data_IF_179671519654
#
_entry.id   IF_179671519654
#
_cell.length_a   1.000
_cell.length_b   1.000
_cell.length_c   1.000
_cell.angle_alpha   90.00
_cell.angle_beta   90.00
_cell.angle_gamma   90.00
#
_symmetry.space_group_name_H-M   'P 1'
#
loop_
_entity.id
_entity.type
_entity.pdbx_description
1 polymer ?
#
# COMPACT_ATOMS: atom_id res chain seq x y z
N UNK A 1 3.70 27.95 -26.09
CA UNK A 1 4.83 26.97 -26.07
C UNK A 1 4.76 25.78 -26.61
N UNK A 2 5.59 25.72 -27.61
CA UNK A 2 5.65 24.23 -28.24
C UNK A 2 5.95 22.60 -27.17
N UNK A 3 4.62 22.21 -27.36
CA UNK A 3 4.79 20.54 -26.32
C UNK A 3 6.08 19.86 -26.58
N UNK A 4 6.64 19.88 -27.43
CA UNK A 4 8.21 19.48 -27.40
C UNK A 4 9.16 19.99 -26.66
N UNK A 5 9.93 21.07 -26.44
CA UNK A 5 10.05 21.66 -25.33
C UNK A 5 10.32 20.89 -23.95
N UNK A 6 8.96 21.04 -23.46
CA UNK A 6 8.54 20.39 -22.17
C UNK A 6 8.51 18.36 -21.99
N UNK A 7 9.18 17.93 -22.96
CA UNK A 7 9.13 16.62 -22.89
C UNK A 7 10.85 16.45 -22.18
N UNK A 8 11.09 17.49 -22.55
CA UNK A 8 12.87 17.18 -22.25
C UNK A 8 13.53 17.91 -20.79
N UNK A 9 12.12 18.37 -19.78
CA UNK A 9 12.67 18.90 -18.49
C UNK A 9 12.95 17.93 -17.06
N UNK A 10 13.13 16.63 -17.50
CA UNK A 10 13.40 15.48 -16.66
C UNK A 10 15.08 14.92 -16.60
N UNK A 11 15.57 14.72 -15.35
CA UNK A 11 17.15 14.21 -15.09
C UNK A 11 17.49 13.29 -16.37
N UNK A 12 18.36 12.92 -16.71
CA UNK A 12 18.85 11.70 -17.23
C UNK A 12 18.81 10.94 -15.82
N UNK A 13 19.31 9.69 -16.18
CA UNK A 13 18.99 8.21 -15.76
C UNK A 13 20.90 7.99 -14.96
N UNK A 14 20.93 7.68 -13.98
CA UNK A 14 22.08 7.11 -13.20
C UNK A 14 22.09 5.61 -13.76
N UNK A 15 23.47 5.28 -13.47
CA UNK A 15 24.10 3.77 -13.95
C UNK A 15 23.36 2.80 -13.46
N UNK A 16 22.74 3.00 -12.10
CA UNK A 16 21.86 1.93 -11.47
C UNK A 16 20.58 2.22 -11.77
N UNK A 17 20.08 3.04 -12.04
CA UNK A 17 18.54 3.46 -12.63
C UNK A 17 18.03 2.70 -13.92
N UNK A 18 19.61 2.61 -14.40
CA UNK A 18 19.16 2.35 -16.16
C UNK A 18 19.74 0.45 -16.02
N UNK A 19 20.27 0.39 -15.26
CA UNK A 19 20.52 -1.36 -14.94
C UNK A 19 19.14 -1.72 -14.55
N UNK A 20 18.32 -1.18 -13.25
CA UNK A 20 17.23 -1.33 -12.84
C UNK A 20 16.10 -1.48 -13.90
N UNK A 21 16.19 -0.64 -14.66
CA UNK A 21 15.35 -0.75 -15.89
C UNK A 21 15.64 -1.73 -17.01
N UNK A 22 16.79 -1.72 -17.13
CA UNK A 22 17.47 -2.96 -18.14
C UNK A 22 17.14 -4.53 -17.89
N UNK A 23 17.24 -4.77 -16.36
CA UNK A 23 17.12 -6.01 -15.21
C UNK A 23 15.79 -5.53 -15.00
N UNK A 24 14.53 -4.94 -15.40
CA UNK A 24 13.11 -5.00 -15.09
C UNK A 24 12.98 -5.17 -13.54
N UNK A 25 13.97 -4.50 -12.88
CA UNK A 25 13.90 -4.93 -11.21
C UNK A 25 12.63 -4.63 -10.43
N UNK A 26 11.44 -4.85 -9.82
CA UNK A 26 10.55 -5.47 -9.31
C UNK A 26 10.67 -4.44 -8.30
N UNK A 27 11.47 -4.12 -7.75
CA UNK A 27 12.00 -3.40 -6.32
C UNK A 27 12.08 -1.71 -6.83
N UNK A 28 12.32 -1.49 -8.17
CA UNK A 28 12.89 -0.10 -8.75
C UNK A 28 11.30 0.55 -8.75
N UNK A 29 9.93 -0.06 -8.84
CA UNK A 29 8.61 0.05 -9.17
C UNK A 29 8.23 1.79 -7.63
N UNK A 30 7.64 2.04 -8.27
CA UNK A 30 7.07 3.15 -7.00
C UNK A 30 7.98 4.05 -7.01
N UNK A 31 9.65 4.07 -7.57
CA UNK A 31 10.24 4.54 -6.91
C UNK A 31 10.37 5.94 -7.73
N UNK A 32 10.57 5.53 -8.67
CA UNK A 32 10.53 6.57 -10.27
C UNK A 32 9.70 5.93 -11.33
N UNK A 33 9.35 6.91 -12.33
CA UNK A 33 8.88 6.66 -13.44
C UNK A 33 9.56 7.38 -14.44
N UNK A 34 9.92 6.70 -15.69
CA UNK A 34 10.47 7.10 -17.12
C UNK A 34 10.00 7.28 -18.08
N UNK A 35 10.05 9.11 -18.66
CA UNK A 35 9.64 9.61 -20.01
C UNK A 35 10.25 8.96 -20.86
N UNK A 36 9.54 9.00 -22.13
CA UNK A 36 10.32 8.37 -23.42
C UNK A 36 9.71 9.49 -24.37
N UNK A 37 10.99 10.59 -24.49
CA UNK A 37 10.60 11.47 -25.12
C UNK A 37 9.92 11.32 -26.92
N UNK A 38 10.56 10.26 -27.12
CA UNK A 38 10.34 9.90 -28.53
C UNK A 38 8.98 9.86 -28.39
N UNK A 39 8.03 9.12 -27.65
CA UNK A 39 6.44 8.58 -27.43
C UNK A 39 5.53 9.76 -26.65
N UNK A 40 6.58 10.78 -26.22
CA UNK A 40 5.75 11.40 -25.01
C UNK A 40 4.99 10.21 -24.15
N UNK A 41 5.45 9.41 -23.64
CA UNK A 41 4.86 8.39 -22.72
C UNK A 41 5.54 8.02 -21.30
N UNK A 42 4.92 8.32 -20.40
CA UNK A 42 5.93 8.11 -18.83
C UNK A 42 5.79 6.23 -18.98
N UNK A 43 6.51 5.33 -18.15
CA UNK A 43 6.19 4.16 -18.26
C UNK A 43 6.99 3.97 -16.57
N UNK A 44 6.63 2.85 -15.75
CA UNK A 44 7.34 2.40 -14.91
C UNK A 44 8.86 1.40 -14.99
N UNK A 45 9.45 1.21 -14.32
CA UNK A 45 11.22 0.77 -14.47
C UNK A 45 10.86 -0.75 -14.93
N UNK A 46 9.71 -1.17 -14.63
CA UNK A 46 9.35 -2.93 -14.64
C UNK A 46 8.95 -3.25 -15.99
N UNK A 47 8.27 -1.73 -16.64
CA UNK A 47 7.46 -2.41 -17.85
C UNK A 47 7.76 -3.09 -19.33
N UNK A 48 6.96 -4.07 -19.60
CA UNK A 48 7.46 -5.14 -20.47
C UNK A 48 7.63 -4.45 -22.36
N UNK A 49 7.01 -3.37 -22.17
CA UNK A 49 7.47 -2.62 -23.06
C UNK A 49 8.96 -2.55 -23.81
N UNK A 50 9.33 -2.70 -24.91
CA UNK A 50 10.92 -2.77 -25.67
C UNK A 50 11.14 -1.36 -24.83
N UNK A 51 12.03 -1.38 -24.11
CA UNK A 51 13.06 0.07 -23.83
C UNK A 51 13.98 0.78 -25.22
N UNK A 52 13.33 1.97 -25.11
CA UNK A 52 14.20 2.79 -25.88
C UNK A 52 15.67 3.40 -25.70
N UNK A 53 16.38 3.54 -26.51
CA UNK A 53 17.35 4.40 -26.12
C UNK A 53 17.74 5.01 -25.16
N UNK A 54 18.38 5.23 -24.12
CA UNK A 54 18.97 5.87 -22.99
C UNK A 54 18.86 7.53 -23.47
N UNK A 55 19.16 7.40 -24.05
CA UNK A 55 19.42 9.00 -24.44
C UNK A 55 18.03 9.55 -24.13
N UNK A 56 16.94 8.78 -25.03
CA UNK A 56 16.03 9.23 -25.14
C UNK A 56 14.79 9.38 -24.07
N UNK A 57 15.00 8.68 -22.51
CA UNK A 57 14.69 8.44 -21.37
C UNK A 57 14.76 9.71 -20.53
N UNK A 58 14.08 9.93 -19.82
CA UNK A 58 13.80 11.09 -18.38
C UNK A 58 13.45 10.83 -17.29
N UNK A 59 13.77 10.56 -16.60
CA UNK A 59 13.00 10.43 -15.18
C UNK A 59 12.85 10.97 -14.52
N UNK A 60 11.79 11.01 -13.78
CA UNK A 60 10.48 11.90 -13.05
C UNK A 60 10.42 11.19 -11.40
N UNK A 61 10.21 11.94 -10.65
CA UNK A 61 10.38 11.46 -9.27
C UNK A 61 8.96 10.78 -9.35
N UNK A 62 7.80 10.92 -9.64
CA UNK A 62 6.58 10.44 -9.47
C UNK A 62 5.56 10.73 -11.14
N UNK A 63 4.46 9.94 -11.15
CA UNK A 63 3.36 10.11 -12.09
C UNK A 63 3.18 11.42 -12.49
N UNK A 64 3.15 12.64 -11.13
CA UNK A 64 2.47 13.70 -11.44
C UNK A 64 3.95 14.43 -12.55
N UNK A 65 4.98 14.39 -11.66
CA UNK A 65 5.69 15.23 -12.18
C UNK A 65 5.95 14.83 -14.14
N UNK A 66 5.95 13.61 -14.20
CA UNK A 66 6.03 12.97 -15.63
C UNK A 66 4.67 13.65 -16.52
N UNK A 67 3.54 13.84 -15.78
CA UNK A 67 2.38 14.74 -16.49
C UNK A 67 2.65 16.19 -17.03
N UNK A 68 2.86 17.07 -15.72
CA UNK A 68 3.35 18.25 -15.71
C UNK A 68 4.03 18.46 -16.71
N UNK A 69 5.31 17.51 -17.17
CA UNK A 69 6.20 17.80 -18.32
C UNK A 69 5.71 17.51 -19.45
N UNK A 70 4.19 16.97 -19.58
CA UNK A 70 3.49 16.50 -20.76
C UNK A 70 3.51 15.47 -21.45
N UNK A 71 4.03 14.24 -20.58
CA UNK A 71 3.98 13.16 -20.82
C UNK A 71 2.30 12.26 -20.44
N UNK A 72 2.19 11.05 -21.39
CA UNK A 72 0.82 10.34 -21.14
C UNK A 72 1.55 9.29 -20.18
N UNK A 73 0.35 8.65 -19.46
CA UNK A 73 0.33 7.20 -18.51
C UNK A 73 0.68 6.13 -20.04
N UNK A 74 1.44 5.24 -19.60
CA UNK A 74 1.67 4.09 -20.36
C UNK A 74 0.01 2.96 -20.18
N UNK A 75 -0.25 2.42 -21.36
CA UNK A 75 -1.42 1.96 -20.70
C UNK A 75 -1.23 0.72 -20.25
N UNK A 76 0.28 0.25 -20.74
CA UNK A 76 0.79 -1.23 -20.27
C UNK A 76 1.23 -1.95 -19.05
N UNK A 77 1.69 -0.86 -18.62
CA UNK A 77 2.38 -0.91 -17.63
C UNK A 77 1.50 -0.10 -16.22
N UNK A 78 0.45 0.88 -16.95
CA UNK A 78 -0.43 1.68 -15.84
C UNK A 78 0.04 2.32 -14.75
N UNK A 79 0.94 2.84 -14.65
CA UNK A 79 1.99 3.27 -13.86
C UNK A 79 1.16 4.42 -12.52
N UNK A 80 -0.04 5.45 -13.29
CA UNK A 80 -0.48 5.77 -12.21
C UNK A 80 -1.60 5.17 -11.50
N UNK A 81 -2.09 3.87 -11.96
CA UNK A 81 -3.48 3.37 -11.35
C UNK A 81 -2.10 2.38 -10.09
N UNK A 82 -0.96 2.19 -10.98
CA UNK A 82 -0.07 1.07 -9.45
C UNK A 82 0.17 2.09 -8.37
N UNK A 83 0.77 3.52 -8.91
CA UNK A 83 1.16 4.17 -7.85
C UNK A 83 -0.12 4.51 -6.75
N UNK A 84 -1.85 4.75 -7.18
CA UNK A 84 -2.97 4.87 -6.78
C UNK A 84 -2.79 3.27 -5.69
N UNK A 85 -2.90 2.12 -6.43
CA UNK A 85 -3.25 1.11 -5.44
C UNK A 85 -1.90 1.13 -4.55
N UNK A 86 -0.94 1.40 -4.78
CA UNK A 86 -0.16 1.23 -3.89
C UNK A 86 -0.30 2.37 -2.99
N UNK A 87 -0.83 4.02 -2.67
CA UNK A 87 -1.01 4.66 -1.83
C UNK A 87 -2.50 4.43 -0.84
N UNK A 88 -3.44 3.57 -2.03
CA UNK A 88 -4.28 3.06 -1.32
C UNK A 88 -3.81 2.15 -0.05
N UNK A 89 -3.60 0.95 -0.65
CA UNK A 89 -2.67 0.26 0.26
C UNK A 89 -2.32 0.26 1.61
N UNK A 90 -0.98 1.51 0.93
CA UNK A 90 -0.26 2.03 2.51
C UNK A 90 -1.55 2.52 3.69
N UNK A 91 -2.90 3.32 3.14
CA UNK A 91 -3.41 3.62 3.65
C UNK A 91 -4.72 3.02 4.28
N UNK A 92 -4.84 1.46 3.70
CA UNK A 92 -6.06 0.71 4.56
C UNK A 92 -4.99 0.27 5.47
N UNK A 93 -3.53 -0.03 5.73
CA UNK A 93 -2.69 -0.63 6.09
C UNK A 93 -2.89 0.04 7.22
N UNK A 94 -2.15 1.20 6.97
CA UNK A 94 -2.23 2.15 8.42
C UNK A 94 -3.77 2.40 9.03
N UNK A 95 -4.89 2.77 9.08
CA UNK A 95 -6.13 2.51 9.11
C UNK A 95 -6.76 1.51 9.89
N UNK A 96 -6.45 -0.02 9.41
CA UNK A 96 -6.16 -1.31 10.10
C UNK A 96 -5.12 -1.25 11.39
N UNK A 97 -4.52 -0.80 11.60
CA UNK A 97 -2.93 -0.74 12.14
C UNK A 97 -3.58 0.21 13.50
N UNK A 98 -4.34 1.15 13.35
CA UNK A 98 -5.33 2.03 13.87
C UNK A 98 -6.21 1.76 14.57
N UNK A 99 -7.22 0.57 14.36
CA UNK A 99 -7.89 -0.45 14.75
C UNK A 99 -7.49 -1.54 15.56
N UNK A 100 -6.51 -1.99 15.07
CA UNK A 100 -5.68 -3.29 15.71
C UNK A 100 -4.96 -2.16 16.93
N UNK A 101 -4.31 -1.19 17.07
CA UNK A 101 -3.61 -0.77 18.02
C UNK A 101 -4.58 -0.04 19.18
N UNK A 102 -6.02 -0.06 19.00
CA UNK A 102 -7.22 0.85 19.81
C UNK A 102 -7.84 -0.19 20.47
N UNK A 103 -7.92 0.15 21.64
CA UNK A 103 -8.73 -0.17 23.01
C UNK A 103 -10.48 0.05 22.73
N UNK A 104 -10.62 1.44 22.27
CA UNK A 104 -11.99 1.72 21.38
C UNK A 104 -11.19 2.06 20.20
N UNK A 105 -12.43 1.52 19.59
CA UNK A 105 -11.99 1.61 17.79
C UNK A 105 -12.23 2.93 17.59
N UNK A 106 -11.32 3.86 16.36
CA UNK A 106 -11.70 5.22 15.90
C UNK A 106 -12.25 5.02 15.20
N UNK A 107 -13.28 6.43 15.19
CA UNK A 107 -14.62 6.70 13.71
C UNK A 107 -14.31 6.65 12.65
N UNK A 108 -14.66 6.23 11.75
CA UNK A 108 -14.73 6.85 10.46
C UNK A 108 -14.05 7.91 9.59
N UNK A 109 -14.57 8.74 10.53
CA UNK A 109 -13.89 10.58 10.54
C UNK A 109 -12.70 10.79 10.71
N UNK A 110 -12.21 10.13 11.78
CA UNK A 110 -10.97 10.21 12.65
C UNK A 110 -9.78 9.32 11.33
N UNK A 111 -10.51 8.20 10.98
CA UNK A 111 -9.17 7.24 10.49
C UNK A 111 -9.64 7.99 9.10
N UNK A 112 -10.42 8.83 8.34
CA UNK A 112 -10.08 9.52 6.72
C UNK A 112 -9.66 10.86 7.68
N UNK A 113 -9.62 11.50 8.02
CA UNK A 113 -9.28 12.44 8.92
C UNK A 113 -7.35 12.42 8.94
N UNK A 114 -7.21 11.10 9.09
CA UNK A 114 -5.68 10.89 9.60
C UNK A 114 -4.99 10.79 7.76
N UNK A 115 -5.98 9.81 7.17
CA UNK A 115 -5.05 9.75 5.99
C UNK A 115 -5.33 10.57 4.79
N UNK A 116 -5.97 11.71 4.95
CA UNK A 116 -6.18 12.98 4.10
C UNK A 116 -7.35 12.59 3.44
N UNK A 117 -8.15 11.74 2.95
CA UNK A 117 -9.13 11.72 2.76
C UNK A 117 -10.65 12.03 3.19
N UNK A 118 -11.86 11.85 2.26
CA UNK A 118 -13.74 12.02 2.67
C UNK A 118 -13.25 10.35 3.31
N UNK A 119 -14.44 10.36 4.73
CA UNK A 119 -14.85 9.14 4.82
C UNK A 119 -15.30 8.32 3.79
N UNK A 120 -16.43 8.64 2.95
CA UNK A 120 -16.84 7.84 1.84
C UNK A 120 -15.59 7.42 1.19
N UNK A 121 -14.45 7.58 0.66
CA UNK A 121 -13.55 7.70 -0.37
C UNK A 121 -13.29 6.61 0.48
N UNK A 122 -12.36 7.05 1.81
CA UNK A 122 -11.73 5.72 2.70
C UNK A 122 -12.11 4.57 3.05
N UNK A 123 -13.89 4.28 3.58
CA UNK A 123 -14.75 3.62 3.59
C UNK A 123 -14.98 2.14 2.11
N UNK A 124 -14.41 3.03 0.50
CA UNK A 124 -14.49 2.47 -0.79
C UNK A 124 -12.85 1.70 -0.79
N UNK A 125 -12.01 2.67 -0.85
CA UNK A 125 -10.81 1.68 -0.45
C UNK A 125 -10.51 0.73 0.65
N UNK A 126 -11.25 0.93 1.60
CA UNK A 126 -10.95 -0.13 2.44
C UNK A 126 -11.85 -1.54 2.05
N UNK A 127 -13.14 -1.48 1.88
CA UNK A 127 -13.59 -2.58 1.46
C UNK A 127 -13.07 -2.87 -0.04
N UNK A 128 -12.38 -2.70 -0.98
CA UNK A 128 -11.96 -2.91 -1.90
C UNK A 128 -10.69 -3.65 -1.72
N UNK A 129 -10.13 -3.17 -0.48
CA UNK A 129 -8.50 -3.97 -0.26
C UNK A 129 -8.97 -5.23 0.94
N UNK A 130 -9.73 -4.65 2.09
CA UNK A 130 -10.11 -5.90 2.53
C UNK A 130 -11.32 -6.92 3.04
N UNK A 131 -12.34 -6.68 1.98
CA UNK A 131 -14.16 -7.02 1.66
C UNK A 131 -14.55 -6.56 3.03
N UNK A 132 -13.64 -5.92 3.98
CA UNK A 132 -15.08 -5.12 5.12
C UNK A 132 -14.85 -3.86 5.38
N UNK A 133 -15.82 -3.53 5.67
CA UNK A 133 -16.04 -2.00 6.09
C UNK A 133 -15.10 -1.70 7.40
N UNK A 134 -14.27 -0.41 7.70
CA UNK A 134 -13.95 -0.34 9.10
C UNK A 134 -14.68 -0.82 10.15
N UNK A 135 -15.89 -0.35 10.54
CA UNK A 135 -16.44 -0.68 11.50
C UNK A 135 -16.58 -2.10 10.73
N UNK A 136 -16.98 -3.16 10.17
CA UNK A 136 -17.01 -4.86 10.36
C UNK A 136 -15.35 -5.21 10.77
N UNK A 137 -14.34 -4.74 10.06
CA UNK A 137 -12.92 -4.70 10.88
C UNK A 137 -13.16 -4.56 12.23
N UNK A 138 -13.45 -3.50 12.25
CA UNK A 138 -13.36 -3.26 14.08
C UNK A 138 -13.92 -4.15 15.09
N UNK A 139 -15.39 -4.86 14.74
CA UNK A 139 -15.60 -5.71 15.15
C UNK A 139 -15.31 -6.53 15.02
N UNK A 140 -14.79 -8.00 14.16
CA UNK A 140 -13.75 -8.91 14.03
C UNK A 140 -12.63 -8.90 14.64
N UNK A 141 -11.95 -7.49 15.02
CA UNK A 141 -10.86 -7.44 15.87
C UNK A 141 -11.44 -7.67 17.75
N UNK A 142 -12.30 -7.17 17.67
CA UNK A 142 -12.77 -7.49 18.80
C UNK A 142 -13.00 -8.50 19.23
N UNK A 143 -13.76 -8.92 18.47
CA UNK A 143 -14.57 -10.94 18.45
C UNK A 143 -13.29 -11.60 18.71
N UNK A 144 -12.46 -11.13 17.71
CA UNK A 144 -10.87 -12.50 17.94
C UNK A 144 -10.07 -11.86 19.67
N UNK A 145 -10.41 -10.59 19.90
CA UNK A 145 -9.49 -10.21 21.25
C UNK A 145 -10.83 -11.11 22.36
N UNK A 146 -11.63 -11.12 22.27
CA UNK A 146 -12.94 -11.91 23.58
C UNK A 146 -12.30 -12.77 23.42
N UNK A 147 -11.99 -14.11 22.20
CA UNK A 147 -11.69 -15.51 22.00
C UNK A 147 -10.45 -15.70 22.86
N UNK A 148 -9.61 -14.92 22.41
CA UNK A 148 -8.18 -14.80 22.93
C UNK A 148 -7.96 -14.97 24.02
N UNK A 149 -9.02 -13.67 24.79
CA UNK A 149 -8.79 -13.89 26.26
C UNK A 149 -9.60 -15.10 27.48
N UNK A 150 -10.62 -15.44 26.45
CA UNK A 150 -11.47 -16.38 26.94
C UNK A 150 -10.41 -17.63 26.93
N UNK A 151 -9.21 -17.73 25.51
CA UNK A 151 -8.94 -19.02 25.72
C UNK A 151 -7.31 -19.02 26.49
N UNK A 152 -7.05 -17.78 27.01
CA UNK A 152 -6.32 -17.91 28.00
C UNK A 152 -6.98 -17.97 29.67
N UNK A 153 -7.68 -17.25 29.34
CA UNK A 153 -8.73 -17.89 31.13
C UNK A 153 -8.92 -19.15 31.22
N UNK A 154 -9.43 -20.02 30.27
CA UNK A 154 -9.61 -21.01 30.38
C UNK A 154 -8.40 -21.98 30.28
N UNK A 155 -7.53 -21.55 29.87
CA UNK A 155 -6.22 -22.84 30.20
C UNK A 155 -5.43 -22.29 31.59
N UNK A 156 -5.65 -21.10 32.16
CA UNK A 156 -5.26 -20.52 33.40
C UNK A 156 -6.66 -21.12 34.34
N UNK A 157 -7.05 -21.37 34.43
CA UNK A 157 -8.54 -22.62 35.22
C UNK A 157 -8.09 -23.54 35.04
N UNK A 158 -7.77 -23.98 33.87
CA UNK A 158 -7.59 -25.86 33.97
C UNK A 158 -6.35 -25.76 34.43
N UNK A 159 -5.01 -24.95 34.41
CA UNK A 159 -3.85 -25.59 34.93
C UNK A 159 -4.08 -25.03 36.74
N UNK A 160 -5.22 -24.66 36.94
CA UNK A 160 -5.12 -24.67 38.57
C UNK A 160 -5.61 -25.58 38.77
N UNK A 161 -7.01 -25.75 38.19
CA UNK A 161 -7.91 -27.02 38.51
C UNK A 161 -6.73 -28.40 38.60
N UNK A 162 -5.92 -28.38 37.50
CA UNK A 162 -5.02 -29.94 37.87
C UNK A 162 -3.73 -29.83 38.82
N UNK A 163 -3.43 -28.47 39.33
CA UNK A 163 -2.60 -27.80 40.34
C UNK A 163 -3.22 -28.39 41.43
N UNK A 164 -4.27 -28.55 41.62
CA UNK A 164 -4.90 -28.56 43.04
C UNK A 164 -4.71 -30.11 43.18
N UNK A 165 -4.62 -30.46 44.76
CA UNK A 165 -3.95 -31.57 45.42
C UNK A 165 -5.39 -32.54 45.37
N UNK A 166 -4.95 -33.78 44.19
CA UNK A 166 -5.98 -34.58 45.13
C UNK A 166 -6.52 -35.24 46.51
N UNK A 167 -6.57 -34.68 47.56
CA UNK A 167 -7.11 -35.06 48.49
C UNK A 167 -7.55 -36.73 48.56
N UNK A 168 -6.98 -37.58 48.31
CA UNK A 168 -7.24 -39.35 48.87
C UNK A 168 -7.24 -39.31 49.98
N UNK A 169 -8.89 -39.40 50.70
CA UNK A 169 -9.22 -39.72 51.19
C UNK A 169 -8.84 -41.39 51.64
N UNK A 170 -8.08 -41.38 52.16
CA UNK A 170 -7.73 -42.83 52.59
C UNK A 170 -8.66 -43.48 54.35
N UNK A 171 -9.70 -43.57 54.28
CA UNK A 171 -10.08 -44.56 55.83
C UNK A 171 -11.49 -45.61 55.24
#
# INVERSE_FOLDING_TARGET
MPRAALKRTGTPLDEAEWRAIATRDPAARGRFVIGVVTTGIYCAPGCPARLPGRGNIRRFADWRAAEAAGFRACLRCRPRTEAAELTAAAVVRDAAAAIEAAETPPTLEALAARAGYSPFHLLRLFKAQTGLTPRGYADAVRARRLADAVAEGAGVAEAAFAAAPSSRSRR
#
